data_IF_743103677192
#
_entry.id   IF_743103677192
#
_cell.length_a   1.000
_cell.length_b   1.000
_cell.length_c   1.000
_cell.angle_alpha   90.00
_cell.angle_beta   90.00
_cell.angle_gamma   90.00
#
_symmetry.space_group_name_H-M   'P 1'
#
loop_
_entity.id
_entity.type
_entity.pdbx_description
1 polymer ?
#
# COMPACT_ATOMS: atom_id res chain seq x y z
N UNK A 1 -21.06 -12.65 1.73
CA UNK A 1 -22.13 -13.89 0.70
C UNK A 1 -22.50 -14.98 1.66
N UNK A 2 -22.88 -15.80 0.91
CA UNK A 2 -23.74 -17.34 1.35
C UNK A 2 -24.81 -16.73 2.06
N UNK A 3 -25.69 -15.96 2.02
CA UNK A 3 -26.73 -15.25 2.44
C UNK A 3 -28.06 -16.01 1.94
N UNK A 4 -28.39 -17.37 2.18
CA UNK A 4 -29.49 -18.09 1.83
C UNK A 4 -29.36 -19.08 2.33
N UNK A 5 -30.58 -20.22 1.90
CA UNK A 5 -30.87 -21.24 2.84
C UNK A 5 -30.74 -21.41 4.11
N UNK A 6 -30.30 -22.36 4.94
CA UNK A 6 -30.20 -22.33 6.00
C UNK A 6 -28.89 -21.35 7.17
N UNK A 7 -28.35 -20.80 6.24
CA UNK A 7 -27.28 -19.66 6.40
C UNK A 7 -28.18 -18.44 6.53
N UNK A 8 -29.32 -17.93 6.61
CA UNK A 8 -29.73 -16.78 6.08
C UNK A 8 -29.87 -16.37 7.40
N UNK A 9 -30.31 -16.59 8.58
CA UNK A 9 -30.57 -15.90 9.52
C UNK A 9 -29.37 -15.60 10.59
N UNK A 10 -28.07 -17.08 10.25
CA UNK A 10 -26.61 -16.26 10.68
C UNK A 10 -25.88 -15.37 10.00
N UNK A 11 -26.32 -15.25 8.94
CA UNK A 11 -26.04 -14.22 7.90
C UNK A 11 -26.45 -12.56 7.93
N UNK A 12 -28.33 -12.69 8.09
CA UNK A 12 -28.75 -11.45 9.05
C UNK A 12 -28.32 -11.33 10.51
N UNK A 13 -27.94 -11.90 10.97
CA UNK A 13 -27.02 -11.41 12.48
C UNK A 13 -25.78 -10.39 11.76
N UNK A 14 -24.87 -11.39 11.61
CA UNK A 14 -23.91 -11.07 11.08
C UNK A 14 -23.61 -9.55 10.52
N UNK A 15 -24.90 -9.22 9.68
CA UNK A 15 -24.62 -8.04 9.09
C UNK A 15 -25.12 -6.76 9.95
N UNK A 16 -25.90 -7.50 10.94
CA UNK A 16 -26.19 -6.39 12.22
C UNK A 16 -24.62 -6.09 12.81
N UNK A 17 -23.92 -7.22 13.49
CA UNK A 17 -22.61 -7.43 14.51
C UNK A 17 -21.78 -6.25 13.34
N UNK A 18 -21.55 -6.40 12.26
CA UNK A 18 -20.35 -5.60 11.41
C UNK A 18 -21.22 -4.45 11.37
N UNK A 19 -22.66 -3.88 11.00
CA UNK A 19 -22.99 -2.70 10.87
C UNK A 19 -22.59 -1.83 11.90
N UNK A 20 -23.21 -2.49 13.48
CA UNK A 20 -22.63 -1.97 14.72
C UNK A 20 -21.28 -1.53 15.08
N UNK A 21 -20.42 -2.58 14.71
CA UNK A 21 -18.72 -2.23 14.85
C UNK A 21 -18.18 -0.87 13.55
N UNK A 22 -19.11 -1.23 12.56
CA UNK A 22 -18.72 0.02 11.47
C UNK A 22 -18.76 1.71 11.78
N UNK A 23 -20.39 1.21 12.50
CA UNK A 23 -20.50 2.38 13.28
C UNK A 23 -19.57 3.46 14.61
N UNK A 24 -18.90 2.50 14.79
CA UNK A 24 -17.48 2.59 16.54
C UNK A 24 -16.65 3.21 15.61
N UNK A 25 -15.96 2.37 14.19
CA UNK A 25 -15.18 3.16 13.80
C UNK A 25 -14.93 4.19 13.06
N UNK A 26 -14.20 5.08 13.24
CA UNK A 26 -13.64 6.25 12.13
C UNK A 26 -13.43 5.76 10.57
N UNK A 27 -14.48 6.51 10.03
CA UNK A 27 -14.44 6.48 8.33
C UNK A 27 -13.40 6.71 7.86
N UNK A 28 -12.25 5.88 6.99
CA UNK A 28 -10.92 6.55 6.40
C UNK A 28 -11.77 7.96 5.21
N UNK A 29 -12.67 7.48 4.47
CA UNK A 29 -13.49 8.59 4.12
C UNK A 29 -14.62 9.37 4.54
N UNK A 30 -14.28 10.87 4.71
CA UNK A 30 -15.01 11.51 6.22
C UNK A 30 -16.36 11.84 5.29
N UNK A 31 -16.95 11.73 5.92
CA UNK A 31 -18.52 11.83 5.85
C UNK A 31 -19.16 10.51 4.69
N UNK A 32 -18.76 9.41 4.37
CA UNK A 32 -19.64 8.20 3.91
C UNK A 32 -19.51 7.13 5.29
N UNK A 33 -20.61 6.47 5.21
CA UNK A 33 -20.96 5.55 5.65
C UNK A 33 -20.49 4.03 5.16
N UNK A 34 -19.41 3.51 5.70
CA UNK A 34 -19.48 1.43 4.48
C UNK A 34 -20.89 0.84 4.89
N UNK A 35 -21.60 0.69 3.88
CA UNK A 35 -22.61 -0.40 4.31
C UNK A 35 -22.09 -1.74 4.31
N UNK A 36 -23.08 -2.53 4.84
CA UNK A 36 -22.81 -3.96 5.17
C UNK A 36 -23.78 -4.72 4.28
N UNK A 37 -23.56 -5.48 2.91
CA UNK A 37 -24.38 -5.71 1.86
C UNK A 37 -24.54 -7.75 2.42
N UNK A 38 -25.64 -7.87 2.40
CA UNK A 38 -25.74 -9.12 2.05
C UNK A 38 -25.85 -9.91 0.61
N UNK A 39 -25.46 -10.72 0.39
CA UNK A 39 -25.12 -11.44 -1.00
C UNK A 39 -25.36 -13.12 -1.00
N UNK A 40 -25.96 -13.30 -1.77
CA UNK A 40 -25.46 -15.02 -2.36
C UNK A 40 -25.13 -14.93 -3.86
N UNK A 41 -24.00 -15.65 -4.01
CA UNK A 41 -23.81 -15.92 -4.91
C UNK A 41 -24.33 -17.01 -5.82
N UNK A 42 -24.80 -17.58 -4.56
CA UNK A 42 -25.80 -19.25 -5.55
C UNK A 42 -27.29 -18.24 -6.39
N UNK A 43 -27.85 -17.88 -5.10
CA UNK A 43 -29.08 -17.15 -5.99
C UNK A 43 -29.12 -16.06 -6.53
N UNK A 44 -28.01 -15.42 -6.29
CA UNK A 44 -27.75 -13.91 -6.93
C UNK A 44 -28.63 -12.86 -6.48
N UNK A 45 -29.09 -13.07 -5.26
CA UNK A 45 -30.07 -11.99 -4.27
C UNK A 45 -28.87 -11.44 -3.61
N UNK A 46 -28.92 -10.42 -3.68
CA UNK A 46 -28.36 -8.84 -3.16
C UNK A 46 -27.28 -8.38 -4.14
N UNK A 47 -26.76 -9.08 -5.13
CA UNK A 47 -25.73 -8.67 -6.01
C UNK A 47 -26.31 -7.45 -6.62
N UNK A 48 -27.01 -7.30 -7.37
CA UNK A 48 -27.39 -5.72 -7.74
C UNK A 48 -26.89 -4.59 -7.03
N UNK A 49 -27.19 -4.67 -5.70
CA UNK A 49 -26.76 -3.75 -4.42
C UNK A 49 -25.01 -3.79 -4.17
N UNK A 50 -24.63 -4.03 -4.96
CA UNK A 50 -23.05 -3.96 -4.79
C UNK A 50 -22.47 -3.18 -5.93
N UNK A 51 -22.73 -3.28 -7.11
CA UNK A 51 -21.96 -2.30 -7.83
C UNK A 51 -22.77 -0.80 -7.71
N UNK A 52 -24.21 -0.96 -7.20
CA UNK A 52 -24.58 0.65 -6.69
C UNK A 52 -23.93 1.39 -5.32
N UNK A 53 -23.98 0.50 -4.47
CA UNK A 53 -22.91 0.87 -3.22
C UNK A 53 -21.77 1.57 -3.82
N UNK A 54 -20.57 0.62 -4.78
CA UNK A 54 -19.79 0.99 -5.62
C UNK A 54 -19.96 2.50 -5.84
N UNK A 55 -21.07 2.58 -6.75
CA UNK A 55 -21.02 3.84 -7.73
C UNK A 55 -21.48 4.86 -6.66
N UNK A 56 -21.84 4.42 -5.60
CA UNK A 56 -22.34 5.71 -4.31
C UNK A 56 -21.00 6.47 -4.03
N UNK A 57 -20.06 5.44 -3.39
CA UNK A 57 -19.39 5.78 -2.39
C UNK A 57 -18.25 6.44 -3.88
N UNK A 58 -18.20 5.86 -5.07
CA UNK A 58 -17.60 7.12 -6.47
C UNK A 58 -17.86 8.65 -6.24
N UNK A 59 -19.55 8.37 -6.38
CA UNK A 59 -19.99 9.00 -6.53
C UNK A 59 -19.50 11.04 -5.14
N UNK A 60 -19.70 9.89 -4.02
CA UNK A 60 -19.22 10.86 -2.84
C UNK A 60 -18.01 11.18 -2.77
N UNK A 61 -16.83 10.42 -2.95
CA UNK A 61 -15.99 10.55 -3.04
C UNK A 61 -15.11 12.05 -4.00
N UNK A 62 -15.88 11.66 -5.09
CA UNK A 62 -15.65 12.67 -6.14
C UNK A 62 -16.16 13.85 -5.94
N UNK A 63 -17.12 14.21 -5.48
CA UNK A 63 -17.78 15.20 -4.43
C UNK A 63 -17.18 15.96 -3.65
N UNK A 64 -16.49 15.05 -3.12
CA UNK A 64 -15.77 15.52 -1.47
C UNK A 64 -13.96 15.84 -1.93
N UNK A 65 -13.72 15.88 -3.51
CA UNK A 65 -12.45 15.85 -3.99
C UNK A 65 -11.82 14.83 -3.63
N UNK A 66 -12.02 13.87 -2.88
CA UNK A 66 -11.48 12.59 -2.01
C UNK A 66 -10.16 11.84 -2.99
N UNK A 67 -11.15 11.69 -4.02
CA UNK A 67 -10.65 10.61 -5.08
C UNK A 67 -9.85 11.05 -6.26
N UNK A 68 -9.56 12.31 -6.53
CA UNK A 68 -8.62 13.17 -6.87
C UNK A 68 -7.10 13.47 -5.96
N UNK A 69 -7.37 13.75 -4.62
CA UNK A 69 -6.33 13.66 -3.98
C UNK A 69 -5.96 12.23 -3.36
N UNK A 70 -6.61 11.27 -3.04
CA UNK A 70 -6.00 10.12 -3.24
C UNK A 70 -5.42 9.88 -4.60
N UNK A 71 -5.34 9.90 -5.90
CA UNK A 71 -4.72 9.64 -6.83
C UNK A 71 -3.62 10.33 -7.10
N UNK A 72 -3.72 11.80 -6.34
CA UNK A 72 -2.16 12.62 -6.61
C UNK A 72 -1.40 11.96 -5.73
N UNK A 73 -1.64 11.47 -4.30
CA UNK A 73 -0.49 10.88 -3.25
C UNK A 73 -0.09 9.86 -3.69
N UNK A 74 -0.96 8.42 -4.49
CA UNK A 74 -0.91 7.41 -4.90
C UNK A 74 0.56 7.47 -6.31
N UNK A 75 0.28 8.77 -7.08
CA UNK A 75 0.96 8.94 -7.85
C UNK A 75 2.59 9.53 -7.05
N UNK A 76 2.31 10.29 -5.99
CA UNK A 76 3.31 10.85 -4.98
C UNK A 76 4.48 9.44 -4.89
N UNK A 77 3.63 8.50 -4.36
CA UNK A 77 4.13 6.64 -3.72
C UNK A 77 4.73 6.33 -4.60
N UNK A 78 4.45 6.20 -5.83
CA UNK A 78 4.62 5.69 -7.08
C UNK A 78 5.71 6.18 -7.70
N UNK A 79 5.96 7.40 -7.60
CA UNK A 79 7.44 8.21 -8.52
C UNK A 79 7.97 7.91 -7.17
N UNK A 80 7.74 7.84 -5.63
CA UNK A 80 8.96 7.63 -5.07
C UNK A 80 9.63 6.20 -4.88
N UNK A 81 8.67 5.84 -4.73
CA UNK A 81 8.99 3.95 -5.18
C UNK A 81 9.95 3.58 -6.76
N UNK A 82 9.26 3.93 -7.43
CA UNK A 82 10.15 3.97 -8.88
C UNK A 82 11.10 4.50 -8.68
N UNK A 83 11.76 5.82 -8.37
CA UNK A 83 12.94 6.69 -7.77
C UNK A 83 13.68 5.40 -7.27
N UNK A 84 13.53 5.10 -5.75
CA UNK A 84 14.19 4.02 -5.07
C UNK A 84 14.81 2.71 -5.38
N UNK A 85 14.01 2.29 -6.74
CA UNK A 85 13.97 1.53 -6.74
C UNK A 85 14.78 1.38 -8.18
N UNK A 86 14.70 2.46 -9.25
CA UNK A 86 15.81 2.77 -10.34
C UNK A 86 17.52 3.44 -9.57
N UNK A 87 17.35 4.21 -8.35
CA UNK A 87 18.07 4.36 -7.92
C UNK A 87 19.44 3.36 -7.82
N UNK A 88 18.68 2.19 -6.90
CA UNK A 88 19.33 0.89 -6.45
C UNK A 88 19.95 0.57 -7.49
N UNK A 89 18.88 0.27 -8.29
CA UNK A 89 19.66 -0.36 -9.78
C UNK A 89 20.42 -0.17 -10.25
N UNK A 90 20.50 0.96 -10.36
CA UNK A 90 21.73 1.69 -11.25
C UNK A 90 23.06 1.85 -10.54
N UNK A 91 22.36 1.85 -9.22
CA UNK A 91 23.99 1.72 -8.32
C UNK A 91 24.44 -0.20 -8.15
N UNK A 92 23.77 -0.74 -8.29
CA UNK A 92 24.04 -2.15 -8.20
C UNK A 92 24.47 -3.00 -9.48
N UNK A 93 24.15 -1.98 -10.74
CA UNK A 93 24.69 -2.54 -12.07
C UNK A 93 25.83 -1.63 -12.79
N UNK A 94 26.48 -0.54 -11.67
CA UNK A 94 27.87 -0.04 -11.89
C UNK A 94 28.73 -0.94 -11.02
N UNK A 95 29.74 -1.41 -12.17
CA UNK A 95 30.92 -2.44 -11.66
C UNK A 95 31.65 -2.54 -10.75
N UNK A 96 31.63 -0.60 -10.33
CA UNK A 96 32.90 -0.69 -9.73
C UNK A 96 32.05 -0.90 -8.15
N UNK A 97 30.65 -0.18 -8.00
CA UNK A 97 29.65 -0.54 -6.93
C UNK A 97 29.80 -1.93 -6.18
N UNK A 98 29.29 -2.67 -7.60
CA UNK A 98 29.12 -4.09 -7.15
C UNK A 98 30.45 -5.09 -5.98
N UNK A 99 31.39 -4.77 -6.74
CA UNK A 99 32.84 -5.13 -6.72
C UNK A 99 32.76 -4.68 -4.82
N UNK A 100 32.38 -3.15 -4.26
CA UNK A 100 32.43 -2.80 -3.07
C UNK A 100 31.35 -3.73 -2.09
N UNK A 101 30.29 -3.37 -3.06
CA UNK A 101 29.23 -4.37 -2.40
C UNK A 101 29.53 -5.39 -1.58
N UNK A 102 30.14 -6.89 -2.77
CA UNK A 102 30.76 -7.96 -2.12
C UNK A 102 31.66 -7.64 -1.19
N UNK A 103 31.96 -7.16 -1.35
CA UNK A 103 33.79 -6.70 0.27
C UNK A 103 32.56 -6.13 1.22
N UNK A 104 32.18 -5.35 1.26
CA UNK A 104 31.13 -4.86 2.28
C UNK A 104 30.23 -5.68 3.07
N UNK A 105 29.99 -6.68 2.06
CA UNK A 105 28.84 -7.77 2.42
C UNK A 105 29.62 -8.63 3.09
N UNK A 106 30.78 -8.95 2.93
CA UNK A 106 31.79 -10.08 3.46
C UNK A 106 31.95 -9.49 4.93
N UNK A 107 32.35 -8.48 4.92
CA UNK A 107 32.72 -8.02 6.55
C UNK A 107 31.64 -7.72 7.09
N UNK A 108 30.22 -7.55 6.99
CA UNK A 108 29.13 -7.46 7.53
C UNK A 108 28.98 -8.83 7.69
N UNK A 109 28.98 -9.95 7.32
CA UNK A 109 28.60 -10.96 7.56
C UNK A 109 29.92 -11.73 8.77
N UNK A 110 30.61 -11.26 8.13
CA UNK A 110 31.87 -11.61 9.48
C UNK A 110 31.58 -10.89 10.73
N UNK A 111 30.90 -10.00 11.09
CA UNK A 111 30.60 -9.12 12.39
C UNK A 111 31.82 -8.24 12.29
N UNK A 112 32.59 -8.01 11.40
CA UNK A 112 33.50 -6.50 11.32
C UNK A 112 32.86 -5.26 11.18
N UNK A 113 32.34 -5.58 10.36
CA UNK A 113 31.38 -4.24 10.05
C UNK A 113 29.99 -4.06 10.40
N UNK A 114 29.90 -2.91 10.96
CA UNK A 114 27.84 -2.59 11.22
C UNK A 114 27.32 -2.35 9.68
N UNK A 115 26.26 -2.86 9.32
CA UNK A 115 24.93 -2.76 7.83
C UNK A 115 24.98 -1.02 7.69
N UNK A 116 24.76 -0.63 9.03
CA UNK A 116 24.40 1.05 8.44
C UNK A 116 25.74 1.93 7.99
N UNK A 117 26.80 1.54 8.45
CA UNK A 117 28.59 1.99 8.48
C UNK A 117 28.83 1.27 6.91
N UNK A 118 28.70 0.28 6.79
CA UNK A 118 28.96 -0.16 5.46
C UNK A 118 27.98 0.39 4.26
N UNK A 119 26.59 0.61 4.15
CA UNK A 119 25.64 1.25 3.47
C UNK A 119 26.23 2.66 3.39
N UNK A 120 26.60 3.18 3.96
CA UNK A 120 26.87 4.64 4.68
C UNK A 120 28.36 4.91 3.61
N UNK A 121 29.22 3.82 3.96
CA UNK A 121 30.63 3.88 3.23
C UNK A 121 30.31 3.72 1.50
N UNK A 122 29.45 2.72 1.46
CA UNK A 122 28.97 2.43 0.02
C UNK A 122 28.21 3.41 -0.93
N UNK A 123 27.55 4.90 -0.32
CA UNK A 123 26.65 5.54 -0.52
C UNK A 123 28.61 6.90 -0.84
N UNK A 124 28.52 6.65 0.28
CA UNK A 124 29.70 8.36 0.43
C UNK A 124 31.08 8.24 -0.99
N UNK A 125 31.56 6.62 -1.06
CA UNK A 125 32.55 6.44 -1.91
C UNK A 125 31.61 6.29 -3.87
N UNK A 126 30.60 7.01 -3.95
CA UNK A 126 29.70 6.68 -4.88
C UNK A 126 28.96 7.99 -5.12
N UNK A 127 29.46 8.91 -4.49
CA UNK A 127 28.85 10.43 -4.65
C UNK A 127 29.35 11.30 -5.75
N UNK A 128 29.40 11.60 -6.76
CA UNK A 128 30.07 12.12 -7.40
C UNK A 128 30.07 13.64 -7.13
N UNK A 129 29.71 14.06 -6.37
CA UNK A 129 30.11 15.62 -5.61
C UNK A 129 31.14 15.39 -4.04
N UNK A 130 31.50 14.13 -3.98
CA UNK A 130 33.04 14.59 -3.11
C UNK A 130 33.92 14.73 -3.02
N UNK A 131 34.50 14.93 -4.25
CA UNK A 131 35.71 15.36 -5.07
C UNK A 131 35.81 16.92 -5.85
N UNK A 132 34.91 17.57 -6.17
CA UNK A 132 34.83 19.12 -6.67
C UNK A 132 34.63 20.49 -5.42
N UNK A 133 35.55 19.78 -4.49
CA UNK A 133 36.03 21.06 -3.67
C UNK A 133 37.95 21.10 -2.98
N UNK A 134 38.33 21.37 -3.84
CA UNK A 134 39.73 22.01 -4.02
C UNK A 134 40.19 23.13 -4.89
#
# INVERSE_FOLDING_TARGET
>A
NKCDGELLSAAQRTVGDYTAALRLMQSRTPGWQVPVLAISARTGEGVSAVPDAIERFYQHSRAQGIFEARRADQAREALGQALREGLLERFIKNPIAAQKIEAVRTEVAAGRLIPAVGAQQLLDENNPKAGAQE
#
